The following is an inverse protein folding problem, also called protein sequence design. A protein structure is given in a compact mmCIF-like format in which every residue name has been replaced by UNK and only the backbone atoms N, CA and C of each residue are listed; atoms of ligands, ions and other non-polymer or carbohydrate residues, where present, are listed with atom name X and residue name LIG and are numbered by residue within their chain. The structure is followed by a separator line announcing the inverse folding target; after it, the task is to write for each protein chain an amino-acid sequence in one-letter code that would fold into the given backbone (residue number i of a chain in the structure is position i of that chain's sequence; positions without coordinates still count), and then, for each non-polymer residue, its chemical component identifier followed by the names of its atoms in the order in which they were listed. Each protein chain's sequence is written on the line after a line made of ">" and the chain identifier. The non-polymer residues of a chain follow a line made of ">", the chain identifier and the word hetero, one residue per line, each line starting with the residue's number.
data_IF_050516606916
#
_entry.id   IF_050516606916
#
_cell.length_a   1.000
_cell.length_b   1.000
_cell.length_c   1.000
_cell.angle_alpha   90.00
_cell.angle_beta   90.00
_cell.angle_gamma   90.00
#
_symmetry.space_group_name_H-M   'P 1'
#
loop_
_entity.id
_entity.type
_entity.pdbx_description
1 polymer ?
#
# COMPACT_ATOMS: atom_id res chain seq x y z
N UNK A 1 2.73 -22.00 -5.10
CA UNK A 1 1.68 -21.23 -3.76
C UNK A 1 0.04 -21.87 -4.39
N UNK A 2 -0.33 -22.95 -2.91
CA UNK A 2 -1.93 -23.08 -3.54
C UNK A 2 -2.36 -22.44 -3.11
N UNK A 3 -4.06 -22.80 -3.30
CA UNK A 3 -4.89 -22.08 -2.72
C UNK A 3 -5.20 -21.33 -1.28
N UNK A 4 -4.89 -22.44 -0.62
CA UNK A 4 -4.79 -22.50 0.93
C UNK A 4 -4.12 -21.58 1.46
N UNK A 5 -2.77 -21.36 0.55
CA UNK A 5 -1.54 -20.68 0.88
C UNK A 5 -1.77 -19.11 0.72
N UNK A 6 -2.46 -19.01 -0.14
CA UNK A 6 -3.18 -17.86 -0.33
C UNK A 6 -4.03 -17.22 0.26
N UNK A 7 -5.39 -17.76 0.76
CA UNK A 7 -5.88 -17.61 1.64
C UNK A 7 -5.21 -16.95 3.02
N UNK A 8 -4.23 -18.04 3.22
CA UNK A 8 -3.83 -17.59 4.96
C UNK A 8 -2.81 -16.15 4.78
N UNK A 9 -2.07 -16.05 3.43
CA UNK A 9 -1.37 -15.24 3.06
C UNK A 9 -2.07 -13.47 3.83
N UNK A 10 -3.27 -14.03 2.20
CA UNK A 10 -4.40 -12.75 2.95
C UNK A 10 -4.92 -12.27 3.58
N UNK A 11 -5.25 -13.40 4.56
CA UNK A 11 -5.64 -14.07 5.98
C UNK A 11 -4.80 -12.91 6.91
N UNK A 12 -3.59 -13.13 7.05
CA UNK A 12 -2.71 -12.56 7.77
C UNK A 12 -2.01 -10.75 7.03
N UNK A 13 -1.84 -10.60 5.79
CA UNK A 13 -1.64 -9.38 5.32
C UNK A 13 -2.94 -8.17 5.47
N UNK A 14 -4.32 -9.35 5.76
CA UNK A 14 -5.13 -8.01 6.18
C UNK A 14 -5.50 -7.65 7.48
N UNK A 15 -5.10 -8.35 8.23
CA UNK A 15 -5.00 -8.64 9.74
C UNK A 15 -3.56 -7.77 10.20
N UNK A 16 -2.64 -7.55 9.65
CA UNK A 16 -0.97 -6.61 9.97
C UNK A 16 -1.12 -5.61 9.66
N UNK A 17 -1.82 -5.11 8.40
CA UNK A 17 -1.92 -3.54 7.69
C UNK A 17 -3.43 -3.24 8.27
N UNK A 18 -3.99 -4.38 8.77
CA UNK A 18 -5.12 -3.21 9.84
C UNK A 18 -4.58 -3.19 10.84
N UNK A 19 -3.43 -3.61 11.41
CA UNK A 19 -2.61 -2.60 12.64
C UNK A 19 -1.99 -1.58 12.21
N UNK A 20 -1.34 -1.49 11.04
CA UNK A 20 -0.44 -0.78 10.83
C UNK A 20 -1.04 0.53 10.53
N UNK A 21 -2.64 0.19 9.74
CA UNK A 21 -3.65 1.46 9.34
C UNK A 21 -3.85 2.47 10.33
N UNK A 22 -4.47 1.53 11.20
CA UNK A 22 -4.74 2.63 12.56
C UNK A 22 -3.76 2.96 13.78
N UNK A 23 -2.43 2.80 13.50
CA UNK A 23 -1.12 2.63 13.78
C UNK A 23 -1.03 4.48 13.07
N UNK A 24 -1.40 4.12 11.47
CA UNK A 24 -0.65 5.47 10.82
C UNK A 24 -2.16 6.39 11.06
N UNK A 25 -3.17 6.15 10.95
CA UNK A 25 -4.10 7.19 11.53
C UNK A 25 -4.29 7.59 12.53
N UNK A 26 -3.78 7.17 13.75
CA UNK A 26 -3.25 8.12 14.91
C UNK A 26 -2.05 9.43 15.14
N UNK A 27 -1.15 8.88 13.76
CA UNK A 27 -0.13 9.31 13.88
C UNK A 27 0.40 10.46 12.80
N UNK A 28 -0.59 10.13 11.24
CA UNK A 28 -0.21 10.40 10.39
C UNK A 28 -1.39 11.78 9.85
N UNK A 29 -1.49 12.93 9.77
CA UNK A 29 -2.98 14.29 9.37
C UNK A 29 -2.77 13.46 7.75
N UNK A 30 -3.66 13.13 7.88
CA UNK A 30 -4.86 12.91 6.44
C UNK A 30 -4.53 11.85 5.98
N UNK A 31 -4.03 10.47 7.18
CA UNK A 31 -4.21 9.45 6.53
C UNK A 31 -5.44 8.67 6.11
N UNK A 32 -5.83 8.28 5.44
CA UNK A 32 -7.38 7.26 5.04
C UNK A 32 -7.13 6.20 5.61
N UNK A 33 -6.51 5.23 4.74
CA UNK A 33 -6.48 3.87 4.59
C UNK A 33 -5.49 3.54 3.61
N UNK A 34 -5.14 2.00 4.33
CA UNK A 34 -3.77 1.36 3.27
C UNK A 34 -4.55 0.08 2.68
N UNK A 35 -4.48 -0.33 1.16
CA UNK A 35 -4.54 -1.50 0.75
C UNK A 35 -3.50 -2.42 0.20
N UNK A 36 -3.70 -3.44 -0.44
CA UNK A 36 -2.69 -4.46 -0.72
C UNK A 36 -2.88 -4.70 -2.22
N UNK A 37 -1.86 -4.62 -2.98
CA UNK A 37 -2.12 -5.35 -4.33
C UNK A 37 -0.97 -6.41 -4.53
N UNK A 38 -1.94 -7.90 -4.58
CA UNK A 38 -0.48 -8.78 -4.99
C UNK A 38 -1.06 -9.16 -6.50
N UNK A 39 0.29 -9.11 -7.19
CA UNK A 39 0.02 -9.56 -8.36
C UNK A 39 0.73 -11.45 -8.68
N UNK A 40 0.11 -12.44 -8.57
CA UNK A 40 0.38 -13.44 -8.90
C UNK A 40 0.79 -13.54 -10.12
N UNK A 41 1.83 -13.60 -10.70
CA UNK A 41 3.02 -14.01 -11.81
C UNK A 41 3.69 -15.39 -11.79
N UNK A 42 3.52 -16.13 -12.74
CA UNK A 42 3.53 -17.52 -12.93
C UNK A 42 5.13 -17.87 -12.20
N UNK A 43 6.35 -16.94 -11.65
CA UNK A 43 7.55 -16.92 -11.58
C UNK A 43 7.67 -16.32 -10.15
N UNK A 44 7.49 -14.97 -10.11
CA UNK A 44 7.16 -14.15 -9.05
C UNK A 44 6.11 -14.01 -8.50
N UNK A 45 5.96 -13.73 -7.06
CA UNK A 45 4.47 -12.92 -6.66
C UNK A 45 5.40 -11.51 -6.19
N UNK A 46 4.11 -10.19 -7.12
CA UNK A 46 4.52 -8.97 -6.67
C UNK A 46 3.69 -8.85 -5.85
N UNK A 47 3.72 -7.89 -5.11
CA UNK A 47 3.11 -7.36 -3.51
C UNK A 47 3.53 -5.43 -4.01
N UNK A 48 2.23 -5.07 -3.94
CA UNK A 48 2.51 -3.38 -3.53
C UNK A 48 1.45 -3.58 -2.67
N UNK A 49 1.50 -2.13 -1.87
CA UNK A 49 0.88 -1.58 -0.70
C UNK A 49 1.18 0.07 -0.87
N UNK A 50 -0.46 0.63 -0.92
CA UNK A 50 -0.60 1.73 -1.31
C UNK A 50 -1.18 1.85 -0.30
N UNK A 51 -1.10 3.63 0.49
CA UNK A 51 -1.16 4.29 1.52
C UNK A 51 -2.00 5.37 1.12
N UNK A 52 -3.17 5.62 1.41
CA UNK A 52 -3.93 6.60 0.75
C UNK A 52 -3.94 7.62 1.76
N UNK A 53 -3.86 9.03 1.42
CA UNK A 53 -4.55 10.33 2.04
C UNK A 53 -5.87 10.82 1.97
N UNK A 54 -6.09 11.95 2.44
CA UNK A 54 -7.45 12.82 1.43
C UNK A 54 -6.96 13.60 0.62
N UNK A 55 -5.92 14.44 0.77
CA UNK A 55 -5.69 15.28 -0.13
C UNK A 55 -4.20 15.14 -0.93
N UNK A 56 -3.21 15.57 -1.89
CA UNK A 56 -2.42 15.75 -2.38
C UNK A 56 -1.28 16.78 -1.35
N UNK A 57 -1.99 17.48 -0.76
CA UNK A 57 -1.22 18.84 0.23
C UNK A 57 -0.76 17.58 1.64
N UNK A 58 -1.85 16.58 2.27
CA UNK A 58 -1.25 15.73 3.45
C UNK A 58 -0.41 14.55 2.80
N UNK A 59 -0.75 14.28 1.73
CA UNK A 59 0.25 13.80 1.51
C UNK A 59 2.00 14.10 1.51
N UNK A 60 1.91 15.26 0.69
CA UNK A 60 3.80 16.21 0.38
C UNK A 60 4.06 16.66 1.96
N UNK A 61 2.54 16.96 2.68
CA UNK A 61 2.93 17.17 3.83
C UNK A 61 3.72 16.25 4.85
N UNK A 62 3.29 14.71 4.37
CA UNK A 62 3.65 13.69 5.24
C UNK A 62 4.69 12.86 5.02
N UNK A 63 5.41 13.35 3.52
CA UNK A 63 6.46 13.03 2.97
C UNK A 63 7.51 13.60 2.87
N UNK A 64 7.47 14.83 3.28
CA UNK A 64 8.14 15.83 3.97
C UNK A 64 8.51 15.87 5.49
N UNK A 65 7.88 15.61 6.19
CA UNK A 65 7.78 14.97 7.65
C UNK A 65 8.77 13.81 7.97
N UNK A 66 8.81 13.26 6.83
CA UNK A 66 9.41 11.62 7.07
C UNK A 66 8.66 10.72 7.40
N UNK A 67 7.58 10.58 7.49
CA UNK A 67 6.58 9.77 7.50
C UNK A 67 6.83 8.68 6.41
N UNK A 68 7.41 8.43 5.53
CA UNK A 68 8.19 7.59 4.25
C UNK A 68 8.44 6.70 5.18
N UNK A 69 9.36 6.72 5.88
CA UNK A 69 10.31 5.73 6.57
C UNK A 69 9.30 4.68 7.69
N UNK A 70 8.25 5.77 8.39
CA UNK A 70 7.69 5.16 9.44
C UNK A 70 6.77 4.45 8.64
N UNK A 71 5.92 4.47 7.68
CA UNK A 71 4.84 4.04 6.56
C UNK A 71 5.45 2.61 6.16
N UNK A 72 6.82 3.10 5.31
CA UNK A 72 8.00 1.67 5.14
C UNK A 72 8.12 0.54 6.16
N UNK A 73 8.19 1.35 7.44
CA UNK A 73 8.67 0.23 8.38
C UNK A 73 7.38 -0.73 8.91
N UNK A 74 6.44 0.28 8.96
CA UNK A 74 5.14 -0.49 9.13
C UNK A 74 4.39 -1.48 8.08
N UNK A 75 4.68 -1.26 6.76
CA UNK A 75 4.60 -2.30 5.94
C UNK A 75 5.39 -3.25 5.90
N UNK A 76 7.08 -3.34 5.93
CA UNK A 76 7.60 -4.13 6.03
C UNK A 76 7.38 -5.16 7.56
N UNK A 77 6.57 -4.29 8.73
CA UNK A 77 6.86 -5.56 9.90
C UNK A 77 5.48 -6.39 9.50
N UNK A 78 4.55 -5.59 8.18
CA UNK A 78 3.01 -6.07 7.87
C UNK A 78 3.48 -7.24 7.21
N UNK A 79 4.06 -6.79 6.29
CA UNK A 79 4.83 -8.46 5.15
C UNK A 79 5.18 -9.68 5.96
N UNK A 80 6.42 -9.16 6.81
CA UNK A 80 7.30 -10.33 7.66
C UNK A 80 6.54 -11.04 8.49
N UNK A 81 5.44 -10.63 8.91
CA UNK A 81 4.53 -11.44 9.89
C UNK A 81 3.58 -11.97 9.52
N UNK A 82 3.32 -11.57 7.85
CA UNK A 82 2.66 -12.37 7.24
C UNK A 82 3.33 -13.76 6.07
N UNK A 83 4.62 -13.84 6.25
CA UNK A 83 5.47 -14.55 6.06
C UNK A 83 6.17 -13.91 4.49
N UNK A 84 6.08 -12.59 4.47
CA UNK A 84 7.16 -12.33 2.98
C UNK A 84 7.75 -11.29 3.53
N UNK A 85 8.93 -11.78 2.88
CA UNK A 85 9.94 -11.35 2.68
C UNK A 85 10.79 -10.15 1.38
N UNK A 86 10.53 -8.93 1.22
CA UNK A 86 11.09 -8.57 0.33
C UNK A 86 12.47 -7.66 0.78
N UNK A 87 12.97 -7.90 -0.94
CA UNK A 87 14.75 -6.88 -0.61
C UNK A 87 14.82 -5.56 -0.61
N UNK A 88 13.62 -4.86 -1.03
CA UNK A 88 13.48 -3.59 -0.62
C UNK A 88 12.33 -2.82 -0.57
N UNK A 89 11.62 -2.77 0.98
CA UNK A 89 10.65 -2.30 0.78
C UNK A 89 10.18 -0.76 -0.40
N UNK A 90 10.96 -0.25 -0.14
CA UNK A 90 10.37 1.37 -0.77
C UNK A 90 10.08 0.40 -2.12
N UNK A 91 10.37 -0.59 -3.24
CA UNK A 91 9.61 -0.69 -4.07
C UNK A 91 8.68 -1.75 -4.10
N UNK A 92 7.92 -1.66 -2.48
CA UNK A 92 5.98 -2.64 -2.79
C UNK A 92 5.64 -1.60 -1.99
N UNK A 93 6.11 -0.01 -1.31
CA UNK A 93 5.38 1.10 -0.90
C UNK A 93 5.17 1.93 -1.80
N UNK A 94 3.54 2.43 -2.23
CA UNK A 94 3.46 3.38 -2.83
C UNK A 94 2.22 4.10 -2.36
N UNK A 95 2.46 5.49 -2.46
CA UNK A 95 1.85 6.82 -1.54
C UNK A 95 0.85 7.37 -2.90
N UNK A 96 -0.76 7.50 -2.78
CA UNK A 96 -1.63 8.30 -3.30
C UNK A 96 -2.57 8.59 -2.46
N UNK A 97 -3.40 9.91 -2.96
CA UNK A 97 -4.73 10.57 -2.25
C UNK A 97 -6.22 10.28 -3.18
N UNK A 98 -6.92 10.22 -2.30
CA UNK A 98 -8.11 10.45 -3.01
C UNK A 98 -8.37 11.40 -3.47
N UNK A 99 -8.06 12.41 -3.25
CA UNK A 99 -8.30 14.20 -4.38
C UNK A 99 -7.22 13.82 -5.71
N UNK A 100 -6.31 12.44 -5.72
CA UNK A 100 -5.56 12.41 -7.04
C UNK A 100 -5.92 11.06 -8.38
N UNK A 101 -6.62 10.08 -7.13
CA UNK A 101 -7.78 9.54 -8.14
C UNK A 101 -8.97 9.94 -8.32
N UNK A 102 -9.51 10.89 -7.58
CA UNK A 102 -10.76 11.68 -8.07
C UNK A 102 -10.69 12.56 -9.23
N UNK A 103 -9.51 12.81 -9.55
CA UNK A 103 -9.27 13.78 -10.84
C UNK A 103 -8.38 13.12 -11.71
N UNK A 104 -7.82 12.14 -11.32
CA UNK A 104 -7.28 11.19 -12.54
C UNK A 104 -8.09 9.79 -13.33
N UNK A 105 -9.00 9.20 -12.49
CA UNK A 105 -9.66 8.11 -12.64
C UNK A 105 -11.57 8.56 -12.01
N UNK A 106 -11.83 9.21 -11.12
CA UNK A 106 -12.99 10.18 -10.97
C UNK A 106 -13.19 9.46 -9.62
N UNK A 107 -12.12 8.84 -9.00
CA UNK A 107 -12.73 7.96 -7.50
C UNK A 107 -12.45 6.79 -7.63
N UNK A 108 -12.19 5.65 -8.95
CA UNK A 108 -12.38 4.48 -9.25
C UNK A 108 -10.92 4.14 -8.87
N UNK A 109 -10.77 3.31 -7.83
CA UNK A 109 -9.36 3.06 -6.75
C UNK A 109 -9.62 1.72 -7.53
N UNK A 110 -10.48 0.96 -8.48
CA UNK A 110 -10.32 -0.30 -8.90
C UNK A 110 -9.82 -0.10 -10.19
N UNK A 111 -10.09 1.03 -11.17
CA UNK A 111 -9.26 1.81 -12.59
C UNK A 111 -7.96 1.89 -11.87
N UNK A 112 -7.65 2.72 -10.92
CA UNK A 112 -6.83 3.27 -10.79
C UNK A 112 -5.52 1.92 -10.13
N UNK A 113 -6.06 0.95 -9.55
CA UNK A 113 -5.40 -0.27 -8.94
C UNK A 113 -5.13 -0.96 -10.12
N UNK A 114 -5.62 -1.32 -11.56
CA UNK A 114 -5.78 -2.09 -12.46
C UNK A 114 -4.94 -1.45 -13.25
N UNK A 115 -5.12 -0.27 -13.77
CA UNK A 115 -4.26 0.40 -14.94
C UNK A 115 -2.82 0.41 -13.85
N UNK A 116 -1.77 -0.39 -14.45
CA UNK A 116 -0.16 -0.24 -14.86
C UNK A 116 -0.33 0.98 -15.14
N UNK A 117 0.51 1.72 -14.09
CA UNK A 117 1.02 3.40 -14.76
C UNK A 117 1.34 3.31 -16.11
N UNK A 118 0.34 4.05 -16.77
CA UNK A 118 0.73 4.67 -18.25
C UNK A 118 2.29 5.21 -17.26
N UNK A 119 3.41 4.12 -18.52
CA UNK A 119 4.81 4.52 -18.18
C UNK A 119 4.80 5.44 -19.46
N UNK A 120 4.26 6.64 -19.16
CA UNK A 120 4.42 7.80 -20.45
C UNK A 120 5.92 7.85 -20.27
N UNK A 121 6.85 7.70 -20.77
CA UNK A 121 8.45 8.10 -21.39
C UNK A 121 8.05 9.53 -21.99
#
# INVERSE_FOLDING_TARGET
>A
MNESERKNLEHELNATLGRACEAARGEIPGFQWVTHVMEYGEVTTNIHVVWVFDSNRHLAEALRAGHEAYLNHLTEEALEAAGVTVSDIRQHVDFDSEEECARAHGGDWKLRLTSEPEHVH
#
